data_IF_426147880906
#
_entry.id   IF_426147880906
#
_cell.length_a   1.000
_cell.length_b   1.000
_cell.length_c   1.000
_cell.angle_alpha   90.00
_cell.angle_beta   90.00
_cell.angle_gamma   90.00
#
_symmetry.space_group_name_H-M   'P 1'
#
loop_
_entity.id
_entity.type
_entity.pdbx_description
1 polymer ?
#
# COMPACT_ATOMS: atom_id res chain seq x y z
N UNK A 1 -10.17 12.14 -24.30
CA UNK A 1 -11.05 10.62 -23.94
C UNK A 1 -9.99 9.36 -23.14
N UNK A 2 -8.80 9.80 -23.55
CA UNK A 2 -7.41 8.76 -22.82
C UNK A 2 -7.12 9.14 -21.20
N UNK A 3 -7.44 10.39 -21.12
CA UNK A 3 -6.90 10.84 -19.70
C UNK A 3 -7.73 9.95 -18.85
N UNK A 4 -8.83 9.73 -19.07
CA UNK A 4 -10.06 9.10 -18.14
C UNK A 4 -9.48 8.06 -17.71
N UNK A 5 -9.12 7.07 -18.37
CA UNK A 5 -8.30 5.35 -18.06
C UNK A 5 -7.37 5.55 -17.72
N UNK A 6 -6.10 6.25 -17.82
CA UNK A 6 -4.83 6.23 -16.60
C UNK A 6 -5.30 6.55 -15.04
N UNK A 7 -6.08 7.73 -15.03
CA UNK A 7 -6.83 7.88 -13.65
C UNK A 7 -7.53 6.64 -13.05
N UNK A 8 -8.46 5.83 -13.74
CA UNK A 8 -8.68 4.47 -13.35
C UNK A 8 -7.89 3.64 -13.10
N UNK A 9 -6.75 4.06 -13.27
CA UNK A 9 -6.04 2.53 -13.27
C UNK A 9 -5.27 2.96 -12.13
N UNK A 10 -5.09 4.27 -12.13
CA UNK A 10 -4.07 4.76 -10.61
C UNK A 10 -5.00 4.38 -9.46
N UNK A 11 -6.75 4.68 -9.90
CA UNK A 11 -7.31 4.44 -8.72
C UNK A 11 -7.22 3.10 -8.02
N UNK A 12 -7.02 2.51 -9.00
CA UNK A 12 -7.47 1.27 -8.80
C UNK A 12 -6.23 0.70 -8.16
N UNK A 13 -4.76 0.42 -8.91
CA UNK A 13 -4.10 0.23 -8.19
C UNK A 13 -3.59 1.05 -6.23
N UNK A 14 -3.70 2.24 -6.18
CA UNK A 14 -3.64 2.43 -5.32
C UNK A 14 -4.69 1.76 -4.19
N UNK A 15 -5.71 1.33 -4.44
CA UNK A 15 -6.56 0.88 -3.73
C UNK A 15 -6.04 -0.57 -3.06
N UNK A 16 -5.77 -1.64 -4.03
CA UNK A 16 -4.89 -2.79 -3.95
C UNK A 16 -3.84 -2.32 -3.05
N UNK A 17 -2.40 -1.28 -3.52
CA UNK A 17 -1.69 -0.81 -2.54
C UNK A 17 -1.65 -1.01 -1.00
N UNK A 18 -3.09 0.16 -0.52
CA UNK A 18 -3.44 0.23 0.48
C UNK A 18 -3.57 -0.78 1.16
N UNK A 19 -4.70 -1.81 0.32
CA UNK A 19 -5.48 -2.69 0.79
C UNK A 19 -4.47 -3.73 1.64
N UNK A 20 -3.17 -4.06 0.15
CA UNK A 20 -2.33 -4.73 0.73
C UNK A 20 -1.51 -5.00 2.16
N UNK A 21 -0.90 -3.74 2.07
CA UNK A 21 -0.39 -2.79 3.21
C UNK A 21 -0.72 -3.49 4.43
N UNK A 22 -1.88 -2.86 4.62
CA UNK A 22 -3.25 -2.90 5.54
C UNK A 22 -3.13 -4.86 6.59
N UNK A 23 -3.52 -5.48 4.57
CA UNK A 23 -3.56 -6.65 5.42
C UNK A 23 -2.18 -7.39 6.11
N UNK A 24 -1.26 -6.60 5.36
CA UNK A 24 0.47 -7.30 5.62
C UNK A 24 0.36 -6.82 7.74
N UNK A 25 -0.01 -5.95 8.04
CA UNK A 25 0.14 -4.83 8.91
C UNK A 25 -1.23 -6.06 10.36
N UNK A 26 -2.25 -6.16 9.59
CA UNK A 26 -2.97 -7.32 10.14
C UNK A 26 -2.50 -8.36 10.57
N UNK A 27 -2.26 -9.19 9.94
CA UNK A 27 -1.31 -10.77 9.84
C UNK A 27 -0.55 -10.49 10.55
N UNK A 28 0.70 -9.45 10.68
CA UNK A 28 1.89 -9.18 11.37
C UNK A 28 1.17 -9.26 12.94
N UNK A 29 0.50 -8.22 13.28
CA UNK A 29 -0.13 -8.16 14.63
C UNK A 29 -0.72 -9.04 14.92
N UNK A 30 -2.02 -10.09 14.39
CA UNK A 30 -2.65 -11.03 14.46
C UNK A 30 -1.82 -12.64 14.73
N UNK A 31 -0.70 -12.62 14.01
CA UNK A 31 0.54 -13.23 14.26
C UNK A 31 0.59 -13.95 15.72
N UNK A 32 0.51 -12.83 16.57
CA UNK A 32 1.02 -12.58 18.21
C UNK A 32 0.21 -13.46 18.86
N UNK A 33 -1.27 -14.51 18.48
CA UNK A 33 -2.16 -15.17 18.73
C UNK A 33 -1.51 -16.37 18.98
N UNK A 34 -0.33 -16.66 18.24
CA UNK A 34 0.45 -18.03 18.13
C UNK A 34 1.21 -18.32 19.03
N UNK A 35 1.62 -17.13 19.04
CA UNK A 35 3.05 -17.12 20.38
C UNK A 35 2.95 -15.50 20.76
N UNK A 36 3.88 -15.96 21.87
CA UNK A 36 3.80 -14.63 23.09
C UNK A 36 6.30 -14.49 22.77
N UNK A 37 6.48 -14.83 21.85
CA UNK A 37 7.51 -14.71 21.12
C UNK A 37 7.31 -13.36 20.29
N UNK A 38 8.25 -12.71 20.56
CA UNK A 38 8.34 -11.56 19.45
C UNK A 38 7.09 -10.82 19.62
N UNK A 39 6.45 -10.60 20.53
CA UNK A 39 4.67 -10.01 20.61
C UNK A 39 5.38 -8.72 20.50
N UNK A 40 6.32 -7.92 20.70
CA UNK A 40 6.29 -5.91 20.93
C UNK A 40 6.86 -6.18 19.46
N UNK A 41 7.62 -7.18 19.05
CA UNK A 41 8.11 -6.55 17.32
C UNK A 41 7.07 -6.51 16.48
N UNK A 42 6.59 -7.76 16.71
CA UNK A 42 5.15 -7.77 15.80
C UNK A 42 4.08 -6.79 16.04
N UNK A 43 4.19 -6.42 17.32
CA UNK A 43 3.23 -5.31 17.32
C UNK A 43 3.77 -3.96 16.66
N UNK A 44 4.71 -3.28 17.22
CA UNK A 44 5.36 -2.44 16.52
C UNK A 44 5.92 -2.61 14.80
N UNK A 45 5.93 -3.77 14.36
CA UNK A 45 6.32 -3.54 13.02
C UNK A 45 4.73 -3.54 12.18
N UNK A 46 4.05 -4.48 12.70
CA UNK A 46 2.53 -4.54 12.18
C UNK A 46 1.70 -2.90 12.39
N UNK A 47 2.04 -2.48 13.34
CA UNK A 47 1.76 -0.77 13.23
C UNK A 47 2.29 0.33 12.72
N UNK A 48 3.54 -0.33 11.78
CA UNK A 48 4.47 0.41 11.17
C UNK A 48 3.80 0.11 9.34
N UNK A 49 2.99 -0.80 9.45
CA UNK A 49 2.82 -1.24 8.22
C UNK A 49 0.95 -1.00 7.73
N UNK A 50 0.66 -0.91 8.84
CA UNK A 50 -0.89 -0.07 8.75
C UNK A 50 -0.68 1.41 8.81
N UNK A 51 0.72 2.18 9.74
CA UNK A 51 0.78 3.34 9.51
C UNK A 51 1.18 3.58 7.60
N UNK A 52 1.56 2.84 7.02
CA UNK A 52 2.38 3.27 5.74
C UNK A 52 0.84 2.85 5.08
N UNK A 53 -0.26 2.14 5.12
CA UNK A 53 -1.43 1.86 4.47
C UNK A 53 -2.15 3.18 4.94
N UNK A 54 -2.00 4.19 5.76
CA UNK A 54 -3.11 5.19 5.86
C UNK A 54 -2.07 6.37 5.29
N UNK A 55 -1.12 6.52 5.48
CA UNK A 55 0.23 7.46 4.71
C UNK A 55 -0.40 6.96 3.05
N UNK A 56 -0.57 6.01 2.20
CA UNK A 56 -0.63 6.11 1.23
C UNK A 56 -2.28 6.09 0.75
N UNK A 57 -3.23 5.60 2.11
CA UNK A 57 -4.47 6.53 2.03
C UNK A 57 -4.68 7.96 2.25
N UNK A 58 -3.96 8.60 2.94
CA UNK A 58 -3.85 10.39 2.81
C UNK A 58 -2.80 11.00 1.66
N UNK A 59 -1.88 10.31 1.38
CA UNK A 59 -1.38 10.64 -0.38
C UNK A 59 -2.48 10.70 -1.72
N UNK A 60 -3.00 9.84 -1.22
CA UNK A 60 -3.81 9.27 -2.69
C UNK A 60 -4.98 10.59 -2.13
N UNK A 61 -5.82 10.89 -1.56
CA UNK A 61 -6.55 11.54 -1.32
C UNK A 61 -6.44 13.02 -2.06
N UNK A 62 -5.29 13.53 -0.91
CA UNK A 62 -4.47 14.57 -1.96
C UNK A 62 -3.55 14.88 -3.27
N UNK A 63 -3.51 13.81 -3.89
CA UNK A 63 -2.92 13.68 -5.41
C UNK A 63 -4.92 13.87 -5.90
N UNK A 64 -5.88 13.11 -5.50
CA UNK A 64 -6.68 13.20 -6.39
C UNK A 64 -7.32 14.77 -6.09
N UNK A 65 -7.70 15.20 -5.19
CA UNK A 65 -8.05 16.60 -5.32
C UNK A 65 -7.00 17.63 -6.10
N UNK A 66 -5.73 17.56 -5.99
CA UNK A 66 -4.90 18.47 -6.63
C UNK A 66 -5.09 17.77 -8.20
N UNK A 67 -5.07 16.83 -8.28
CA UNK A 67 -5.72 16.36 -10.25
C UNK A 67 -6.83 16.69 -10.59
N UNK A 68 -7.79 16.30 -9.56
CA UNK A 68 -9.50 17.36 -9.99
C UNK A 68 -9.20 18.86 -10.01
N UNK A 69 -8.44 19.84 -9.54
CA UNK A 69 -7.92 21.33 -10.09
C UNK A 69 -7.35 20.97 -11.03
N UNK A 70 -6.20 20.16 -11.24
CA UNK A 70 -5.14 21.09 -12.66
C UNK A 70 -6.12 19.97 -14.23
N UNK A 71 -7.32 18.91 -13.88
CA UNK A 71 -7.81 18.34 -14.88
C UNK A 71 -8.75 19.54 -15.65
N UNK A 72 -9.64 20.54 -14.47
CA UNK A 72 -10.38 21.39 -15.19
C UNK A 72 -9.66 22.78 -15.89
N UNK A 73 -8.86 22.66 -15.87
CA UNK A 73 -8.01 23.99 -16.01
C UNK A 73 -7.23 23.81 -17.83
N UNK A 74 -7.08 22.31 -17.90
CA UNK A 74 -7.09 21.99 -19.66
C UNK A 74 -5.41 20.51 -19.04
N UNK A 75 -5.80 20.06 -20.03
CA UNK A 75 -4.69 19.01 -20.49
C UNK A 75 -3.67 19.01 -20.56
N UNK A 76 -2.59 19.62 -19.07
CA UNK A 76 -1.29 19.85 -18.90
C UNK A 76 -0.22 18.47 -19.13
N UNK A 77 0.86 18.86 -19.67
CA UNK A 77 2.06 17.74 -19.91
C UNK A 77 2.52 17.09 -18.73
N UNK A 78 2.17 18.45 -17.81
CA UNK A 78 2.96 18.12 -16.57
C UNK A 78 1.88 17.17 -15.28
N UNK A 79 0.85 17.57 -15.65
CA UNK A 79 -0.24 16.60 -15.09
C UNK A 79 -0.19 14.38 -15.53
N UNK A 80 0.55 14.86 -16.73
CA UNK A 80 0.22 13.45 -17.61
C UNK A 80 1.97 12.69 -16.69
N UNK A 81 3.27 13.39 -16.22
CA UNK A 81 4.24 13.26 -15.87
C UNK A 81 4.42 12.88 -14.43
N UNK A 82 3.43 13.44 -13.96
CA UNK A 82 2.94 13.32 -12.33
C UNK A 82 2.30 11.96 -12.18
N UNK A 83 1.43 11.86 -12.86
CA UNK A 83 0.34 10.12 -13.10
C UNK A 83 1.26 9.34 -13.47
N UNK A 84 2.37 9.04 -14.48
CA UNK A 84 3.10 8.51 -14.93
C UNK A 84 4.19 7.95 -13.23
N UNK A 85 4.72 9.12 -13.01
CA UNK A 85 5.34 8.87 -11.96
C UNK A 85 4.82 8.33 -10.89
N UNK A 86 3.62 8.73 -10.47
CA UNK A 86 2.77 7.77 -9.14
C UNK A 86 2.34 6.49 -9.45
N UNK A 87 2.07 6.06 -10.91
CA UNK A 87 2.01 4.84 -11.11
C UNK A 87 3.19 3.89 -11.13
N UNK A 88 4.58 4.24 -11.20
CA UNK A 88 5.81 3.62 -11.17
C UNK A 88 6.22 3.44 -9.92
N UNK A 89 5.64 4.10 -8.77
CA UNK A 89 6.29 4.80 -7.72
C UNK A 89 4.91 3.64 -6.79
N UNK A 90 3.57 3.77 -7.27
CA UNK A 90 2.66 2.54 -6.79
C UNK A 90 3.37 0.98 -7.02
N UNK A 91 3.50 0.42 -8.30
CA UNK A 91 4.31 -0.70 -8.80
C UNK A 91 5.11 -1.10 -7.88
N UNK A 92 5.97 -0.08 -7.88
CA UNK A 92 7.16 -0.21 -6.87
C UNK A 92 6.96 -0.81 -5.65
N UNK A 93 5.83 0.23 -4.69
CA UNK A 93 5.64 -0.22 -3.40
C UNK A 93 4.10 -1.59 -3.68
N UNK A 94 3.92 -2.07 -4.66
CA UNK A 94 3.44 -3.26 -4.80
C UNK A 94 4.29 -4.39 -4.87
N UNK A 95 5.14 -4.50 -5.77
CA UNK A 95 6.28 -5.47 -5.45
C UNK A 95 7.54 -5.75 -4.01
N UNK A 96 7.61 -4.42 -3.62
CA UNK A 96 7.29 -4.45 -1.97
C UNK A 96 6.67 -5.07 -0.95
N UNK A 97 5.56 -4.97 -1.34
CA UNK A 97 4.38 -5.23 -0.59
C UNK A 97 4.02 -6.52 -0.66
N UNK A 98 4.64 -7.34 -1.85
CA UNK A 98 4.12 -8.85 -2.75
C UNK A 98 5.43 -9.31 -1.73
N UNK A 99 6.34 -8.79 -1.86
CA UNK A 99 7.59 -9.62 -1.60
C UNK A 99 7.57 -9.91 -0.27
N UNK A 100 6.98 -9.01 0.99
CA UNK A 100 6.51 -9.12 2.11
C UNK A 100 5.75 -9.82 2.69
N UNK A 101 4.39 -9.86 1.97
CA UNK A 101 2.98 -10.16 1.98
C UNK A 101 3.55 -11.67 1.76
N UNK A 102 4.64 -12.54 1.02
CA UNK A 102 4.69 -13.62 1.19
C UNK A 102 5.68 -14.25 2.51
N UNK A 103 6.31 -13.85 2.16
CA UNK A 103 7.48 -13.82 3.82
C UNK A 103 6.46 -14.18 4.94
N UNK A 104 5.69 -12.59 5.00
CA UNK A 104 4.82 -12.96 6.06
C UNK A 104 3.69 -14.05 6.16
N UNK A 105 3.12 -14.58 5.17
CA UNK A 105 1.81 -15.00 4.72
C UNK A 105 2.90 -16.70 4.85
N UNK A 106 3.94 -16.99 4.34
CA UNK A 106 4.97 -18.25 5.17
C UNK A 106 5.34 -18.58 6.37
N UNK A 107 5.30 -17.45 6.72
CA UNK A 107 5.56 -17.71 8.43
C UNK A 107 4.31 -18.03 9.12
N UNK A 108 3.31 -17.10 8.65
CA UNK A 108 2.40 -17.30 9.96
C UNK A 108 1.30 -18.24 9.15
N UNK A 109 1.01 -18.82 7.66
CA UNK A 109 -0.31 -19.86 7.62
C UNK A 109 1.14 -21.09 7.24
N UNK A 110 2.17 -21.05 6.55
CA UNK A 110 2.62 -22.24 6.74
C UNK A 110 3.51 -22.96 7.62
N UNK A 111 3.78 -22.13 8.32
CA UNK A 111 5.05 -22.83 9.50
C UNK A 111 4.57 -22.51 10.76
N UNK A 112 3.42 -21.50 10.50
CA UNK A 112 2.67 -21.57 12.26
C UNK A 112 3.35 -20.47 13.22
N UNK A 113 3.89 -20.11 12.69
CA UNK A 113 5.02 -19.18 13.68
C UNK A 113 4.43 -17.94 13.92
N UNK A 114 4.55 -16.68 14.74
CA UNK A 114 4.63 -15.26 14.89
C UNK A 114 5.40 -14.69 13.63
N UNK A 115 5.23 -13.79 12.88
CA UNK A 115 6.04 -13.65 11.66
C UNK A 115 7.65 -13.15 12.34
N UNK A 116 7.79 -12.54 13.35
CA UNK A 116 9.03 -12.69 14.02
C UNK A 116 9.13 -13.30 15.59
N UNK A 117 9.59 -15.03 15.50
CA UNK A 117 9.17 -15.59 16.65
C UNK A 117 10.08 -16.83 16.07
#
# INVERSE_FOLDING_TARGET
>A
MKGNLKLKILKFLDLINISLWLIIGLITIGSIFLSSIGYVINLVVGSIFISIAIFFNYKRKYLFELLKKTCIDGEDILTDKVINGEIVGIISALILGIIIFTAVYSRVFIEGFPVFG
#
